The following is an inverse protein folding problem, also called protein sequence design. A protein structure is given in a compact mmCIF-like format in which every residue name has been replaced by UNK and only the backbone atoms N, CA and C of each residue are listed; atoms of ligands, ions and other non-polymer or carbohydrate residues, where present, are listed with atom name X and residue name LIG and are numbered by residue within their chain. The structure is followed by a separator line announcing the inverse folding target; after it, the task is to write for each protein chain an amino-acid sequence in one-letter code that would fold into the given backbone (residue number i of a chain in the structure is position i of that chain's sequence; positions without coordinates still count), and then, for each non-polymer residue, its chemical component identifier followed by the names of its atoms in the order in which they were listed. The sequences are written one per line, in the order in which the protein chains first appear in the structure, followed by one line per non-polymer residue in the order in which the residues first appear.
data_IF_468696795491
#
_entry.id   IF_468696795491
#
_cell.length_a   1.000
_cell.length_b   1.000
_cell.length_c   1.000
_cell.angle_alpha   90.00
_cell.angle_beta   90.00
_cell.angle_gamma   90.00
#
_symmetry.space_group_name_H-M   'P 1'
#
loop_
_entity.id
_entity.type
_entity.pdbx_description
1 polymer ?
#
# COMPACT_ATOMS: atom_id res chain seq x y z
N UNK A 1 -1.95 3.58 6.12
CA UNK A 1 -1.72 3.28 5.20
C UNK A 1 -1.11 1.64 4.99
N UNK A 2 -1.24 1.01 4.17
CA UNK A 2 0.01 -0.26 4.03
C UNK A 2 0.40 -0.79 2.44
N UNK A 3 1.30 -0.73 1.85
CA UNK A 3 1.25 -1.06 0.44
C UNK A 3 1.92 -2.54 0.91
N UNK A 4 1.73 -3.65 0.34
CA UNK A 4 2.02 -4.88 0.15
C UNK A 4 2.19 -5.48 -1.37
N UNK A 5 3.36 -6.34 -1.21
CA UNK A 5 3.46 -7.17 -2.82
C UNK A 5 2.28 -7.86 -3.07
N UNK A 6 2.38 -8.78 -4.45
CA UNK A 6 1.93 -9.99 -4.47
C UNK A 6 1.89 -10.77 -4.00
N UNK A 7 3.43 -11.08 -2.94
CA UNK A 7 3.31 -12.37 -2.42
C UNK A 7 3.14 -12.32 -0.72
N UNK A 8 1.99 -11.36 -0.65
CA UNK A 8 1.18 -10.63 0.75
C UNK A 8 2.66 -10.44 1.72
N UNK A 9 3.87 -9.55 1.43
CA UNK A 9 4.62 -8.79 2.14
C UNK A 9 4.95 -7.33 2.04
N UNK A 10 4.10 -6.72 3.84
CA UNK A 10 4.66 -5.32 3.67
C UNK A 10 6.21 -5.07 2.61
N UNK A 11 5.80 -3.80 1.98
CA UNK A 11 6.79 -3.48 1.83
C UNK A 11 6.95 -1.87 2.24
N UNK A 12 6.00 -0.84 2.07
CA UNK A 12 5.88 0.18 3.02
C UNK A 12 4.44 0.46 4.10
N UNK A 13 4.64 1.16 4.61
CA UNK A 13 3.80 1.50 6.35
C UNK A 13 3.85 2.38 6.54
N UNK A 14 2.66 3.27 6.44
CA UNK A 14 2.60 4.47 7.26
C UNK A 14 1.36 4.55 8.17
N UNK A 15 1.55 4.99 9.52
CA UNK A 15 0.42 5.50 10.34
C UNK A 15 0.02 6.64 10.49
N UNK A 16 -1.26 6.91 10.74
CA UNK A 16 -1.99 8.38 11.28
C UNK A 16 -1.66 8.90 9.76
N UNK A 17 -1.57 8.45 8.51
CA UNK A 17 -1.10 9.43 7.73
C UNK A 17 -2.43 9.46 6.80
N UNK A 18 -2.51 10.09 5.88
CA UNK A 18 -3.71 10.16 4.68
C UNK A 18 -3.21 9.89 3.80
N UNK A 19 -1.24 10.02 3.52
CA UNK A 19 -0.33 9.54 1.97
C UNK A 19 -0.06 8.55 2.86
N UNK A 20 1.20 8.42 1.37
CA UNK A 20 2.32 7.11 1.37
C UNK A 20 3.09 7.96 0.31
N UNK A 21 4.13 7.72 0.52
CA UNK A 21 4.59 8.03 -0.65
C UNK A 21 5.51 6.41 -1.23
N UNK A 22 5.37 6.31 -2.31
CA UNK A 22 5.90 5.18 -3.30
C UNK A 22 6.52 5.64 -4.22
N UNK A 23 7.56 6.32 -4.38
CA UNK A 23 8.32 6.55 -5.33
C UNK A 23 10.02 5.65 -5.13
N UNK A 24 9.84 4.73 -3.88
CA UNK A 24 11.04 3.90 -3.63
C UNK A 24 10.85 2.56 -4.49
N UNK A 25 9.07 2.28 -4.63
CA UNK A 25 9.05 0.84 -5.02
C UNK A 25 9.76 0.85 -6.27
N UNK A 26 9.58 0.06 -7.29
CA UNK A 26 9.73 -0.67 -8.18
C UNK A 26 8.36 -0.59 -9.01
N UNK A 27 8.67 -0.38 -10.43
CA UNK A 27 6.99 -0.71 -11.15
C UNK A 27 6.98 -1.87 -11.11
N UNK A 28 5.26 -1.70 -10.63
CA UNK A 28 5.01 -3.28 -10.57
C UNK A 28 3.33 -3.32 -10.28
N UNK A 29 2.34 -4.19 -9.59
CA UNK A 29 1.41 -4.50 -9.20
C UNK A 29 1.23 -4.26 -6.98
N UNK A 30 0.49 -3.71 -7.34
CA UNK A 30 0.89 -4.03 -5.09
C UNK A 30 -0.95 -3.68 -4.82
N UNK A 31 -1.05 -4.21 -3.33
CA UNK A 31 -2.15 -3.73 -2.85
C UNK A 31 -1.84 -2.21 -1.78
N UNK A 32 -2.61 -2.18 -1.93
CA UNK A 32 -2.73 -0.51 -0.67
C UNK A 32 -4.18 -0.90 0.41
N UNK A 33 -3.84 -1.13 1.67
CA UNK A 33 -4.49 -1.72 2.30
C UNK A 33 -4.53 -0.29 3.70
N UNK A 34 -6.01 0.53 3.57
CA UNK A 34 -6.39 1.39 4.64
C UNK A 34 -7.15 0.73 5.52
N UNK A 35 -6.73 0.40 6.80
CA UNK A 35 -7.05 0.26 8.11
C UNK A 35 -8.00 1.59 9.29
N UNK A 36 -8.68 1.70 9.20
CA UNK A 36 -9.53 2.44 10.05
C UNK A 36 -9.95 1.75 10.78
N UNK A 37 -10.10 2.13 12.09
CA UNK A 37 -10.19 1.71 13.46
C UNK A 37 -10.55 0.05 13.44
N UNK A 38 -11.86 -0.66 13.26
CA UNK A 38 -12.10 -1.85 12.64
C UNK A 38 -12.57 -2.34 11.17
N UNK A 39 -12.32 -1.33 10.57
CA UNK A 39 -12.58 -1.29 8.51
C UNK A 39 -11.29 -1.44 7.99
N UNK A 40 -10.94 -2.60 7.33
CA UNK A 40 -10.40 -2.93 6.37
C UNK A 40 -10.68 -2.46 4.89
N UNK A 41 -10.03 -1.52 3.97
CA UNK A 41 -10.32 -1.60 3.08
C UNK A 41 -8.87 -1.73 1.76
N UNK A 42 -9.61 -2.40 0.73
CA UNK A 42 -8.18 -2.99 0.08
C UNK A 42 -8.69 -2.70 -0.83
N UNK A 43 -7.30 -1.64 -1.92
CA UNK A 43 -7.24 -1.69 -3.34
C UNK A 43 -6.01 -2.19 -3.96
N UNK A 44 -6.45 -3.08 -5.38
CA UNK A 44 -5.04 -3.05 -6.04
C UNK A 44 -4.61 -1.72 -7.03
N UNK A 45 -3.31 -1.60 -6.94
CA UNK A 45 -2.66 -0.50 -7.27
C UNK A 45 -1.63 -0.70 -8.14
N UNK A 46 -1.03 0.10 -9.54
CA UNK A 46 -0.12 0.23 -10.49
C UNK A 46 0.91 1.18 -10.07
N UNK A 47 1.56 0.62 -9.88
CA UNK A 47 2.91 1.45 -9.79
C UNK A 47 3.47 1.57 -11.59
N UNK A 48 3.71 2.50 -12.27
CA UNK A 48 4.17 2.69 -13.61
C UNK A 48 4.93 4.33 -13.47
N UNK A 49 5.84 3.91 -14.43
CA UNK A 49 7.01 5.77 -14.02
C UNK A 49 7.36 5.51 -15.57
#
# INVERSE_FOLDING_TARGET
LRIIDLLGKEVLHSRYAESIDVSSLNNGLYLLEIISSDKRYSQKIQIDR
#
